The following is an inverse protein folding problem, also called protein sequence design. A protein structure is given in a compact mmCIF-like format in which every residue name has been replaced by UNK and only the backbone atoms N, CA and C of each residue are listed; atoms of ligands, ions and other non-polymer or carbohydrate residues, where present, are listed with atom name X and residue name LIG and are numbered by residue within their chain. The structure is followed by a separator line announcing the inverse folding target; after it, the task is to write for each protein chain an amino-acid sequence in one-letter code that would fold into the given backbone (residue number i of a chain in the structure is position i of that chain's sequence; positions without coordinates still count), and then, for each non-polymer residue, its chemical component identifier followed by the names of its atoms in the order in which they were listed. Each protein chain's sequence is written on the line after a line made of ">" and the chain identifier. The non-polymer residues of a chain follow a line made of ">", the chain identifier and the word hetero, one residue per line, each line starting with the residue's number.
data_IF_971707218229
#
_entry.id   IF_971707218229
#
_cell.length_a   1.000
_cell.length_b   1.000
_cell.length_c   1.000
_cell.angle_alpha   90.00
_cell.angle_beta   90.00
_cell.angle_gamma   90.00
#
_symmetry.space_group_name_H-M   'P 1'
#
loop_
_entity.id
_entity.type
_entity.pdbx_description
1 polymer ?
#
# COMPACT_ATOMS: atom_id res chain seq x y z
N UNK A 1 4.18 -24.83 -30.47
CA UNK A 1 4.21 -24.23 -28.83
C UNK A 1 3.43 -25.36 -27.91
N UNK A 2 2.42 -26.30 -27.89
CA UNK A 2 1.91 -27.57 -26.62
C UNK A 2 3.25 -27.83 -26.46
N UNK A 3 4.29 -28.51 -27.22
CA UNK A 3 4.61 -29.84 -27.00
C UNK A 3 6.33 -29.20 -26.57
N UNK A 4 6.30 -27.68 -26.57
CA UNK A 4 7.81 -27.04 -25.94
C UNK A 4 7.30 -26.77 -24.28
N UNK A 5 5.84 -26.29 -24.56
CA UNK A 5 5.55 -25.99 -23.18
C UNK A 5 5.59 -26.91 -22.49
N UNK A 6 5.22 -28.18 -22.68
CA UNK A 6 5.34 -29.66 -22.24
C UNK A 6 6.81 -30.03 -21.93
N UNK A 7 7.70 -29.93 -22.52
CA UNK A 7 8.95 -30.14 -22.68
C UNK A 7 9.75 -29.28 -21.41
N UNK A 8 9.19 -27.74 -21.40
CA UNK A 8 9.98 -27.04 -20.13
C UNK A 8 8.78 -27.17 -18.86
N UNK A 9 8.06 -28.18 -18.95
CA UNK A 9 7.00 -28.15 -17.86
C UNK A 9 7.80 -29.21 -17.51
N UNK A 10 8.16 -30.62 -17.57
CA UNK A 10 8.59 -31.46 -17.56
C UNK A 10 10.25 -31.06 -16.97
N UNK A 11 11.23 -30.39 -17.67
CA UNK A 11 12.53 -30.26 -17.31
C UNK A 11 12.33 -28.98 -15.77
N UNK A 12 11.41 -28.37 -16.25
CA UNK A 12 11.42 -27.67 -14.31
C UNK A 12 10.59 -28.99 -13.00
N UNK A 13 9.78 -29.90 -13.77
CA UNK A 13 9.73 -30.38 -12.53
C UNK A 13 11.01 -31.73 -11.86
N UNK A 14 11.75 -32.18 -12.89
CA UNK A 14 12.77 -32.93 -12.79
C UNK A 14 13.46 -32.56 -12.01
N UNK A 15 13.70 -30.89 -11.86
CA UNK A 15 14.40 -30.54 -11.09
C UNK A 15 14.58 -30.10 -9.46
N UNK A 16 13.13 -30.91 -8.99
CA UNK A 16 12.47 -31.24 -7.73
C UNK A 16 12.19 -29.77 -7.20
N UNK A 17 12.10 -28.84 -7.70
CA UNK A 17 12.05 -27.36 -6.73
C UNK A 17 10.74 -27.35 -6.25
N UNK A 18 11.20 -26.99 -4.60
CA UNK A 18 10.36 -26.95 -3.46
C UNK A 18 10.04 -25.28 -3.22
N UNK A 19 9.77 -24.38 -4.58
CA UNK A 19 9.11 -23.03 -3.90
C UNK A 19 7.71 -22.64 -3.94
N UNK A 20 7.71 -21.88 -2.89
CA UNK A 20 6.51 -21.89 -2.41
C UNK A 20 5.91 -19.94 -2.69
N UNK A 21 5.46 -19.97 -4.06
CA UNK A 21 4.67 -18.73 -4.67
C UNK A 21 3.42 -18.25 -4.01
N UNK A 22 2.76 -18.54 -3.10
CA UNK A 22 1.49 -18.23 -2.59
C UNK A 22 1.45 -17.27 -2.05
N UNK A 23 2.57 -16.46 -1.40
CA UNK A 23 2.85 -15.05 -0.93
C UNK A 23 4.44 -15.01 -1.41
N UNK A 24 4.12 -13.51 -1.50
CA UNK A 24 5.40 -12.62 -1.90
C UNK A 24 5.68 -12.41 -0.45
N UNK A 25 6.92 -13.02 -0.01
CA UNK A 25 7.87 -12.90 1.31
C UNK A 25 8.89 -12.58 0.68
N UNK A 26 9.69 -11.61 1.44
CA UNK A 26 11.18 -11.53 1.47
C UNK A 26 11.49 -12.47 1.75
N UNK A 27 12.40 -13.21 1.31
CA UNK A 27 13.58 -14.37 1.58
C UNK A 27 14.90 -14.64 2.56
N UNK A 28 15.46 -15.42 3.04
CA UNK A 28 16.36 -15.39 4.28
C UNK A 28 17.39 -14.27 3.92
N UNK A 29 18.13 -14.25 2.74
CA UNK A 29 19.16 -13.21 2.86
C UNK A 29 18.41 -12.01 2.67
N UNK A 30 17.71 -11.63 2.44
CA UNK A 30 16.96 -10.00 2.10
C UNK A 30 16.36 -9.86 3.81
N UNK A 31 16.11 -10.63 4.42
CA UNK A 31 15.88 -10.82 6.22
C UNK A 31 16.99 -10.12 6.81
N UNK A 32 18.09 -10.64 6.68
CA UNK A 32 19.13 -10.80 7.12
C UNK A 32 19.98 -9.59 6.91
N UNK A 33 19.23 -8.63 5.72
CA UNK A 33 19.89 -6.93 5.72
C UNK A 33 19.52 -6.24 7.10
N UNK A 34 18.97 -6.76 7.75
CA UNK A 34 18.02 -5.95 8.39
C UNK A 34 18.35 -5.92 10.03
N UNK A 35 19.29 -7.26 10.10
CA UNK A 35 19.80 -8.06 11.29
C UNK A 35 20.34 -7.25 12.60
N UNK A 36 21.23 -5.97 11.75
CA UNK A 36 21.94 -4.89 12.66
C UNK A 36 20.73 -3.91 14.03
N UNK A 37 19.66 -3.77 12.97
CA UNK A 37 18.82 -2.85 13.85
C UNK A 37 18.57 -3.92 14.99
N UNK A 38 18.68 -5.29 15.36
CA UNK A 38 18.67 -5.72 16.93
C UNK A 38 19.33 -5.32 17.73
N UNK A 39 20.55 -5.04 17.50
CA UNK A 39 21.43 -4.09 18.11
C UNK A 39 21.78 -2.49 18.57
N UNK A 40 20.44 -2.17 17.97
CA UNK A 40 20.39 -0.80 18.40
C UNK A 40 19.73 0.02 19.53
N UNK A 41 20.32 0.42 20.09
CA UNK A 41 20.27 1.15 21.67
C UNK A 41 19.09 2.05 20.83
N UNK A 42 17.85 1.90 21.15
CA UNK A 42 16.83 2.89 21.32
C UNK A 42 16.80 3.59 22.25
N UNK A 43 17.11 5.50 21.99
CA UNK A 43 16.94 6.45 22.59
C UNK A 43 15.58 6.70 23.81
N UNK A 44 15.64 6.89 24.62
CA UNK A 44 14.38 7.22 25.87
C UNK A 44 13.79 8.65 25.39
N UNK A 45 14.14 9.14 24.54
CA UNK A 45 13.46 10.78 24.05
C UNK A 45 13.60 11.02 22.25
N UNK A 46 12.93 11.48 22.00
CA UNK A 46 12.82 11.46 20.72
C UNK A 46 13.27 13.42 20.31
N UNK A 47 14.17 13.57 19.07
CA UNK A 47 15.22 14.64 18.82
C UNK A 47 13.80 15.72 19.31
N UNK A 48 12.44 15.99 19.37
CA UNK A 48 11.82 17.32 19.76
C UNK A 48 11.61 17.12 21.40
N UNK A 49 12.00 15.65 22.13
CA UNK A 49 12.07 15.39 23.39
C UNK A 49 10.60 14.72 23.97
N UNK A 50 10.39 14.93 23.13
CA UNK A 50 9.16 13.52 23.56
C UNK A 50 9.56 12.37 24.62
N UNK A 51 8.85 11.56 25.36
CA UNK A 51 9.56 10.59 26.05
C UNK A 51 8.93 9.29 25.65
N UNK A 52 9.70 9.07 24.66
CA UNK A 52 8.97 7.34 23.97
C UNK A 52 8.75 5.98 24.76
N UNK A 53 9.24 5.84 26.21
CA UNK A 53 8.48 5.04 27.53
C UNK A 53 6.82 5.18 27.77
N UNK A 54 6.33 6.56 26.87
CA UNK A 54 5.09 7.16 27.16
C UNK A 54 3.85 6.74 26.30
N UNK A 55 3.10 7.86 26.41
CA UNK A 55 2.05 7.12 24.94
C UNK A 55 2.74 7.97 23.90
N UNK A 56 2.13 7.08 22.80
CA UNK A 56 2.82 7.45 21.51
C UNK A 56 1.91 9.27 20.84
N UNK A 57 2.78 9.85 20.24
CA UNK A 57 2.28 11.19 19.50
C UNK A 57 1.48 10.68 18.44
N UNK A 58 0.01 11.31 18.23
CA UNK A 58 -1.24 11.35 17.17
C UNK A 58 -0.47 11.27 15.87
N UNK A 59 0.93 11.28 15.70
CA UNK A 59 1.39 11.66 13.93
C UNK A 59 2.54 11.14 13.92
N UNK A 60 2.73 9.96 15.38
CA UNK A 60 4.10 9.45 15.06
C UNK A 60 5.56 10.35 15.63
N UNK A 61 6.37 9.72 15.65
CA UNK A 61 7.65 10.70 15.79
C UNK A 61 8.31 11.21 15.16
N UNK A 62 9.07 12.51 15.32
CA UNK A 62 9.71 13.64 14.87
C UNK A 62 10.28 12.90 13.40
N UNK A 63 11.03 11.70 14.10
CA UNK A 63 12.38 10.88 12.96
C UNK A 63 11.85 9.90 12.03
N UNK A 64 10.47 9.12 12.64
CA UNK A 64 9.97 8.27 11.51
C UNK A 64 9.28 9.46 10.47
N UNK A 65 8.58 10.21 11.00
CA UNK A 65 7.87 11.95 10.09
C UNK A 65 8.79 12.06 8.96
N UNK A 66 10.28 11.90 9.54
CA UNK A 66 11.30 13.06 8.54
C UNK A 66 11.79 11.96 7.90
N UNK A 67 12.31 10.54 7.97
CA UNK A 67 12.32 9.58 7.13
C UNK A 67 11.14 9.02 6.27
N UNK A 68 9.99 9.40 6.36
CA UNK A 68 8.71 9.67 5.91
C UNK A 68 8.79 10.59 4.98
N UNK A 69 9.04 11.68 5.06
CA UNK A 69 8.94 12.46 4.14
C UNK A 69 10.25 12.68 3.23
N UNK A 70 11.37 11.80 3.40
CA UNK A 70 12.88 11.73 2.24
C UNK A 70 12.11 10.54 1.44
N UNK A 71 11.57 9.66 2.12
CA UNK A 71 11.00 8.39 1.06
C UNK A 71 9.89 8.57 0.37
N UNK A 72 8.72 9.63 0.82
CA UNK A 72 8.01 9.84 0.09
C UNK A 72 7.94 10.94 -0.97
N UNK A 73 9.31 11.75 -0.54
CA UNK A 73 9.25 13.39 -1.15
C UNK A 73 7.77 14.32 -0.56
N UNK A 74 7.77 13.99 0.21
CA UNK A 74 6.81 15.11 1.16
C UNK A 74 7.19 15.82 1.90
N UNK A 75 6.37 17.57 2.49
CA UNK A 75 6.77 17.56 3.19
C UNK A 75 6.35 16.86 4.77
N UNK A 76 7.49 17.12 5.86
CA UNK A 76 7.39 16.74 7.18
C UNK A 76 6.04 16.54 7.78
N UNK A 77 5.15 17.78 7.76
CA UNK A 77 4.05 17.98 7.99
C UNK A 77 2.61 17.09 8.08
N UNK A 78 2.69 16.82 6.23
CA UNK A 78 1.83 16.09 5.85
C UNK A 78 2.08 14.87 5.64
N UNK A 79 3.15 14.51 6.49
CA UNK A 79 3.42 12.76 6.77
C UNK A 79 3.19 12.53 8.53
N UNK A 80 2.24 11.56 8.05
CA UNK A 80 1.62 10.50 9.40
C UNK A 80 2.64 9.18 9.39
N UNK A 81 3.34 8.65 10.62
CA UNK A 81 3.65 7.88 10.72
C UNK A 81 2.81 7.05 12.03
N UNK A 82 2.29 5.81 11.59
CA UNK A 82 1.24 5.34 12.12
C UNK A 82 1.28 3.64 11.63
N UNK A 83 0.88 2.77 12.60
CA UNK A 83 0.75 1.69 12.09
C UNK A 83 1.68 1.13 10.62
N UNK A 84 1.81 0.02 11.12
CA UNK A 84 2.59 -1.21 10.41
C UNK A 84 1.84 -1.51 8.82
N UNK A 85 0.44 -2.18 9.35
CA UNK A 85 -0.27 -2.14 7.85
C UNK A 85 -0.70 -1.37 7.07
N UNK A 86 0.00 -1.51 6.15
CA UNK A 86 -0.31 -0.74 4.76
C UNK A 86 -2.07 -0.75 4.31
N UNK A 87 -2.53 -2.18 4.50
CA UNK A 87 -3.57 -2.56 3.86
C UNK A 87 -4.53 -1.72 5.22
N UNK A 88 -4.62 -1.42 6.60
CA UNK A 88 -5.08 -0.93 7.29
C UNK A 88 -5.01 0.44 7.44
N UNK A 89 -3.91 1.14 7.19
CA UNK A 89 -3.76 2.72 6.96
C UNK A 89 -4.79 3.16 5.66
N UNK A 90 -4.82 2.63 4.73
CA UNK A 90 -5.48 2.56 3.43
C UNK A 90 -7.18 2.43 3.71
N UNK A 91 -7.84 1.12 4.86
CA UNK A 91 -8.66 1.25 5.30
C UNK A 91 -9.19 2.53 6.19
N UNK A 92 -8.02 3.13 6.73
CA UNK A 92 -8.72 3.99 7.89
C UNK A 92 -8.83 5.35 7.04
N UNK A 93 -7.85 5.57 5.86
CA UNK A 93 -7.83 6.51 5.03
C UNK A 93 -9.60 6.98 4.31
N UNK A 94 -10.12 5.37 4.06
CA UNK A 94 -11.14 5.24 3.37
C UNK A 94 -12.24 5.59 4.00
N UNK A 95 -12.05 4.96 5.32
CA UNK A 95 -13.21 5.27 6.48
C UNK A 95 -13.78 6.91 6.64
N UNK A 96 -12.48 7.19 7.11
CA UNK A 96 -12.38 8.95 7.19
C UNK A 96 -12.54 9.72 6.16
N UNK A 97 -12.59 9.71 5.22
CA UNK A 97 -13.23 9.97 3.43
C UNK A 97 -14.73 9.89 3.92
N UNK A 98 -14.89 8.26 4.01
CA UNK A 98 -16.50 7.88 4.00
C UNK A 98 -16.94 8.30 4.87
N UNK A 99 -16.79 8.86 6.45
CA UNK A 99 -17.44 9.29 7.63
C UNK A 99 -17.22 10.72 7.45
N UNK A 100 -16.10 11.36 7.57
CA UNK A 100 -16.10 12.95 7.91
C UNK A 100 -15.39 13.38 6.37
N UNK A 101 -15.23 13.67 5.25
CA UNK A 101 -14.89 14.22 4.34
C UNK A 101 -15.67 15.45 4.20
N UNK A 102 -15.03 16.73 4.01
CA UNK A 102 -15.23 17.90 4.12
C UNK A 102 -15.24 18.22 1.94
N UNK A 103 -16.96 19.17 2.18
CA UNK A 103 -17.62 19.54 2.60
C UNK A 103 -18.67 18.39 2.53
N UNK A 104 -18.50 17.51 2.24
CA UNK A 104 -19.47 16.70 2.15
C UNK A 104 -18.72 14.94 2.05
N UNK A 105 -19.06 14.14 3.27
CA UNK A 105 -18.42 13.00 3.33
C UNK A 105 -18.93 11.88 2.45
N UNK A 106 -18.61 10.76 2.03
CA UNK A 106 -18.96 10.17 0.76
C UNK A 106 -19.76 9.08 1.10
N UNK A 107 -20.26 8.96 1.95
CA UNK A 107 -21.33 8.19 2.51
C UNK A 107 -22.56 9.02 1.93
N UNK A 108 -22.82 9.92 1.87
CA UNK A 108 -23.57 10.74 1.29
C UNK A 108 -23.93 11.34 -0.10
N UNK A 109 -22.94 10.35 -0.61
CA UNK A 109 -22.48 10.75 -2.47
C UNK A 109 -23.20 9.28 -2.84
N UNK A 110 -24.41 9.80 -3.77
CA UNK A 110 -25.10 8.68 -4.47
C UNK A 110 -23.96 7.83 -5.58
N UNK A 111 -23.70 6.24 -5.39
CA UNK A 111 -22.90 5.93 -6.47
C UNK A 111 -21.73 6.26 -6.05
N UNK A 112 -21.12 6.45 -4.75
CA UNK A 112 -19.59 6.89 -5.01
C UNK A 112 -18.63 5.83 -5.80
N UNK A 113 -17.80 6.39 -6.80
CA UNK A 113 -16.93 5.65 -7.51
C UNK A 113 -15.69 5.86 -7.21
N UNK A 114 -14.48 4.93 -7.50
CA UNK A 114 -13.12 4.95 -6.53
C UNK A 114 -12.37 4.43 -8.33
N UNK A 115 -11.62 5.21 -8.87
CA UNK A 115 -10.65 4.89 -9.79
C UNK A 115 -9.54 3.87 -9.25
N UNK A 116 -8.97 2.91 -9.84
CA UNK A 116 -8.28 1.64 -9.54
C UNK A 116 -7.69 1.48 -10.34
N UNK A 117 -6.22 1.80 -10.07
CA UNK A 117 -5.21 1.29 -11.18
C UNK A 117 -5.24 -0.42 -11.07
N UNK A 118 -5.56 -1.21 -12.32
CA UNK A 118 -5.09 -2.75 -12.41
C UNK A 118 -3.70 -2.86 -13.53
N UNK A 119 -3.18 -3.78 -13.10
CA UNK A 119 -3.21 -4.94 -11.97
C UNK A 119 -2.96 -4.68 -10.96
N UNK A 120 -3.72 -4.80 -9.51
CA UNK A 120 -3.27 -4.45 -7.89
C UNK A 120 -3.78 -5.43 -7.01
N UNK A 121 -3.45 -5.20 -5.79
CA UNK A 121 -3.82 -6.01 -4.94
C UNK A 121 -5.43 -5.80 -4.01
N UNK A 122 -5.65 -7.21 -4.54
CA UNK A 122 -7.37 -7.59 -4.77
C UNK A 122 -7.96 -7.15 -3.62
N UNK A 123 -7.33 -6.84 -2.42
CA UNK A 123 -7.97 -6.78 -1.33
C UNK A 123 -8.40 -4.59 -0.93
N UNK A 124 -7.60 -4.31 -1.55
CA UNK A 124 -8.12 -2.76 -1.89
C UNK A 124 -9.30 -2.66 -2.60
N UNK A 125 -9.58 -3.41 -3.79
CA UNK A 125 -10.84 -3.79 -4.39
C UNK A 125 -11.81 -3.56 -3.50
N UNK A 126 -11.43 -5.50 -2.76
CA UNK A 126 -12.48 -5.83 -1.88
C UNK A 126 -12.94 -4.85 -1.08
N UNK A 127 -12.27 -4.17 -0.56
CA UNK A 127 -12.70 -3.19 0.79
C UNK A 127 -13.44 -2.05 -0.07
N UNK A 128 -13.54 -1.45 -1.24
CA UNK A 128 -14.20 -0.46 -1.50
C UNK A 128 -15.90 -0.97 -1.83
N UNK A 129 -16.04 -2.39 -2.15
CA UNK A 129 -17.10 -2.99 -2.23
C UNK A 129 -17.78 -2.84 -0.66
N UNK A 130 -17.28 -3.34 0.46
CA UNK A 130 -17.55 -3.36 1.24
C UNK A 130 -18.31 -2.17 2.09
N UNK A 131 -17.51 -1.20 1.17
CA UNK A 131 -18.48 0.40 1.59
C UNK A 131 -19.32 0.57 0.95
N UNK A 132 -19.55 0.30 -0.15
CA UNK A 132 -20.87 -0.02 -1.29
C UNK A 132 -20.13 1.44 -2.14
N UNK A 133 -18.68 0.90 -2.66
CA UNK A 133 -17.94 2.39 -3.25
C UNK A 133 -17.40 1.22 -4.97
N UNK A 134 -18.24 2.26 -6.20
CA UNK A 134 -17.78 0.78 -7.25
C UNK A 134 -16.34 1.58 -7.26
N UNK A 135 -15.66 0.28 -7.61
CA UNK A 135 -14.51 0.43 -8.28
C UNK A 135 -14.27 0.42 -9.66
N UNK A 136 -13.74 1.40 -10.52
CA UNK A 136 -13.65 1.94 -11.87
C UNK A 136 -12.35 1.16 -12.54
N UNK A 137 -12.08 0.25 -12.46
CA UNK A 137 -10.55 0.16 -13.26
C UNK A 137 -9.94 0.63 -14.30
N UNK A 138 -8.87 0.83 -14.32
CA UNK A 138 -7.99 1.36 -15.47
C UNK A 138 -6.79 0.79 -15.43
N UNK A 139 -6.01 0.47 -16.85
CA UNK A 139 -4.85 -0.30 -17.12
C UNK A 139 -3.75 0.57 -16.19
N UNK A 140 -2.67 -0.08 -15.80
CA UNK A 140 -1.15 0.37 -15.80
C UNK A 140 -0.31 -0.43 -16.94
N UNK A 141 0.15 0.55 -17.38
CA UNK A 141 1.54 0.14 -18.14
C UNK A 141 2.64 0.43 -17.53
N UNK A 142 3.87 0.04 -18.44
CA UNK A 142 5.42 0.17 -17.91
C UNK A 142 5.65 1.44 -17.79
N UNK A 143 4.80 2.65 -17.81
CA UNK A 143 5.04 3.69 -17.45
C UNK A 143 4.28 4.30 -16.51
N UNK A 144 3.45 3.72 -15.60
CA UNK A 144 2.11 3.72 -14.96
C UNK A 144 0.67 3.85 -15.33
N UNK A 145 -0.03 4.81 -15.14
CA UNK A 145 -1.50 4.35 -15.28
C UNK A 145 -1.63 5.14 -16.52
N UNK A 146 -2.79 4.13 -17.50
CA UNK A 146 -2.79 4.48 -18.62
C UNK A 146 -3.68 6.09 -18.46
N UNK A 147 -3.38 6.91 -19.30
CA UNK A 147 -3.54 8.37 -18.78
C UNK A 147 -4.44 8.76 -19.79
N UNK A 148 -4.75 8.27 -20.68
CA UNK A 148 -5.55 7.58 -21.85
C UNK A 148 -7.19 7.37 -21.35
N UNK A 149 -7.44 6.14 -20.90
CA UNK A 149 -7.98 5.02 -20.33
C UNK A 149 -8.66 5.90 -18.93
N UNK A 150 -7.46 6.50 -18.31
CA UNK A 150 -8.33 7.56 -17.26
C UNK A 150 -8.54 8.68 -17.61
N UNK A 151 -8.42 9.90 -18.45
CA UNK A 151 -8.98 10.83 -19.01
C UNK A 151 -10.68 10.58 -19.18
N UNK A 152 -10.79 9.46 -20.67
CA UNK A 152 -11.99 8.53 -20.99
C UNK A 152 -12.63 8.43 -19.43
N UNK A 153 -12.18 7.42 -18.55
CA UNK A 153 -13.19 7.34 -17.34
C UNK A 153 -14.17 8.32 -16.53
N UNK A 154 -12.96 9.77 -16.51
CA UNK A 154 -13.57 10.62 -16.01
C UNK A 154 -14.31 11.50 -17.28
N UNK A 155 -14.11 11.58 -18.29
CA UNK A 155 -15.12 12.35 -18.69
C UNK A 155 -16.41 11.02 -19.06
N UNK A 156 -16.38 10.37 -18.85
CA UNK A 156 -18.08 9.02 -19.07
C UNK A 156 -18.46 9.39 -16.84
N UNK A 157 -17.87 9.61 -16.31
CA UNK A 157 -18.22 10.07 -15.26
C UNK A 157 -18.74 11.11 -14.62
N UNK A 158 -18.65 12.42 -15.32
CA UNK A 158 -19.11 13.39 -15.30
C UNK A 158 -20.36 13.99 -15.70
#
# INVERSE_FOLDING_TARGET
>A
MHQETIKRFNSLKEKGLSIDITRGKPDKDQLDLSNGLIDISIPTLSDDGADLRNYGEPFGIIEARKLGSELLNAPVENVLACEQSSLLLTYQTVLANFLFAEPNPWKNINNPKFICPVPGFDRHFMMLGDFGIDAIPVPLTDEGIDLEAFTDVLKEEN
#
